data_IF_355893657468
#
_entry.id   IF_355893657468
#
_cell.length_a   1.000
_cell.length_b   1.000
_cell.length_c   1.000
_cell.angle_alpha   90.00
_cell.angle_beta   90.00
_cell.angle_gamma   90.00
#
_symmetry.space_group_name_H-M   'P 1'
#
loop_
_entity.id
_entity.type
_entity.pdbx_description
1 polymer ?
#
# COMPACT_ATOMS: atom_id res chain seq x y z
N UNK A 1 10.16 -61.55 11.36
CA UNK A 1 11.02 -60.63 11.27
C UNK A 1 10.70 -59.47 9.84
N UNK A 2 10.45 -60.28 8.76
CA UNK A 2 10.15 -59.36 7.79
C UNK A 2 8.89 -58.28 7.47
N UNK A 3 7.74 -59.03 8.26
CA UNK A 3 6.64 -58.03 8.58
C UNK A 3 6.88 -56.84 8.93
N UNK A 4 7.48 -56.44 9.89
CA UNK A 4 7.37 -55.03 10.54
C UNK A 4 8.35 -54.70 10.23
N UNK A 5 9.34 -54.95 9.33
CA UNK A 5 10.22 -53.86 8.60
C UNK A 5 9.03 -53.41 7.32
N UNK A 6 8.06 -53.85 6.70
CA UNK A 6 7.12 -53.93 5.87
C UNK A 6 6.39 -52.53 6.64
N UNK A 7 5.97 -52.92 7.40
CA UNK A 7 4.81 -51.82 7.91
C UNK A 7 5.52 -50.53 8.71
N UNK A 8 6.60 -50.92 9.00
CA UNK A 8 8.00 -49.14 9.30
C UNK A 8 7.81 -48.66 8.18
N UNK A 9 8.02 -49.21 6.96
CA UNK A 9 7.65 -48.68 5.35
C UNK A 9 6.75 -47.52 5.43
N UNK A 10 6.02 -48.63 5.29
CA UNK A 10 4.24 -47.96 5.09
C UNK A 10 4.23 -46.69 5.76
N UNK A 11 4.38 -46.78 7.24
CA UNK A 11 4.08 -45.35 7.85
C UNK A 11 4.71 -44.12 7.50
N UNK A 12 6.09 -44.68 7.40
CA UNK A 12 7.41 -43.41 7.05
C UNK A 12 6.38 -42.91 5.47
N UNK A 13 6.82 -43.88 5.03
CA UNK A 13 5.84 -43.00 3.47
C UNK A 13 4.53 -42.19 3.93
N UNK A 14 3.72 -42.85 4.48
CA UNK A 14 2.25 -42.34 4.31
C UNK A 14 2.77 -40.97 5.48
N UNK A 15 3.71 -41.05 6.67
CA UNK A 15 3.93 -39.53 7.25
C UNK A 15 4.45 -38.90 6.20
N UNK A 16 5.81 -39.27 5.22
CA UNK A 16 6.45 -38.24 4.04
C UNK A 16 5.63 -37.50 3.12
N UNK A 17 4.35 -38.44 2.92
CA UNK A 17 3.14 -38.32 2.00
C UNK A 17 1.97 -37.00 2.74
N UNK A 18 1.71 -37.14 3.76
CA UNK A 18 1.39 -36.12 4.67
C UNK A 18 1.66 -34.98 4.82
N UNK A 19 3.13 -34.87 4.91
CA UNK A 19 4.13 -33.73 4.80
C UNK A 19 4.16 -33.37 3.63
N UNK A 20 4.02 -33.62 2.82
CA UNK A 20 4.08 -33.40 1.10
C UNK A 20 2.93 -32.85 0.54
N UNK A 21 1.92 -33.20 1.24
CA UNK A 21 0.21 -32.77 1.02
C UNK A 21 0.28 -31.56 1.94
N UNK A 22 0.57 -31.34 3.50
CA UNK A 22 0.65 -30.34 3.63
C UNK A 22 1.71 -29.63 3.58
N UNK A 23 2.48 -29.54 2.91
CA UNK A 23 3.56 -28.17 2.33
C UNK A 23 2.88 -27.91 0.90
N UNK A 24 2.54 -29.08 -0.08
CA UNK A 24 1.17 -28.19 -1.37
C UNK A 24 -0.23 -27.43 -0.45
N UNK A 25 -0.11 -27.59 0.25
CA UNK A 25 -1.61 -26.82 0.74
C UNK A 25 -1.04 -25.63 1.33
N UNK A 26 0.03 -25.91 1.70
CA UNK A 26 0.50 -24.33 2.11
C UNK A 26 0.90 -23.16 1.34
N UNK A 27 0.78 -23.27 -0.06
CA UNK A 27 0.10 -21.93 -0.79
C UNK A 27 -1.54 -21.42 -0.45
N UNK A 28 -1.72 -21.02 0.67
CA UNK A 28 -2.92 -20.72 0.60
C UNK A 28 -3.00 -19.02 0.50
N UNK A 29 -3.30 -18.96 -1.21
CA UNK A 29 -4.30 -18.22 -1.64
C UNK A 29 -5.36 -17.85 -0.71
N UNK A 30 -4.68 -16.54 0.39
CA UNK A 30 -6.86 -16.85 1.55
C UNK A 30 -7.62 -16.69 0.83
N UNK A 31 -8.53 -17.31 0.73
CA UNK A 31 -10.14 -17.39 0.19
C UNK A 31 -11.13 -15.89 0.51
N UNK A 32 -10.41 -14.95 0.48
CA UNK A 32 -10.89 -13.44 0.45
C UNK A 32 -12.15 -13.24 -0.11
N UNK A 33 -13.21 -12.67 0.44
CA UNK A 33 -13.70 -12.17 -0.20
C UNK A 33 -13.57 -10.99 -1.00
N UNK A 34 -14.09 -11.47 -2.20
CA UNK A 34 -13.60 -10.36 -2.98
C UNK A 34 -15.35 -8.96 -3.19
N UNK A 35 -15.08 -8.07 -4.00
CA UNK A 35 -16.40 -7.47 -4.27
C UNK A 35 -17.14 -7.47 -5.36
N UNK A 36 -18.28 -7.51 -5.48
CA UNK A 36 -18.87 -7.80 -6.47
C UNK A 36 -18.92 -7.69 -8.30
N UNK A 37 -18.08 -5.90 -8.03
CA UNK A 37 -18.02 -5.53 -9.53
C UNK A 37 -16.83 -4.86 -9.09
N UNK A 38 -15.88 -4.12 -10.08
CA UNK A 38 -14.97 -3.39 -10.30
C UNK A 38 -15.14 -2.08 -10.27
N UNK A 39 -16.80 -1.39 -9.87
CA UNK A 39 -17.31 0.01 -9.95
C UNK A 39 -17.28 -0.29 -7.81
N UNK A 40 -17.84 -1.09 -7.26
CA UNK A 40 -17.84 -1.34 -5.82
C UNK A 40 -16.34 -1.64 -5.22
N UNK A 41 -15.64 -2.24 -5.91
CA UNK A 41 -14.56 -2.27 -5.29
C UNK A 41 -13.36 -0.63 -5.43
N UNK A 42 -14.02 0.05 -6.67
CA UNK A 42 -12.89 1.22 -6.44
C UNK A 42 -13.66 2.15 -5.55
N UNK A 43 -15.11 2.36 -5.46
CA UNK A 43 -16.13 2.85 -4.40
C UNK A 43 -15.55 2.99 -2.88
N UNK A 44 -15.42 1.06 -2.28
CA UNK A 44 -14.96 0.82 -1.46
C UNK A 44 -13.55 1.38 -1.49
N UNK A 45 -12.66 1.53 -2.18
CA UNK A 45 -11.37 1.50 -2.12
C UNK A 45 -11.09 3.43 -1.60
N UNK A 46 -11.99 3.51 -1.86
CA UNK A 46 -12.29 5.53 -2.09
C UNK A 46 -12.56 5.56 -0.55
N UNK A 47 -13.69 4.70 -0.10
CA UNK A 47 -14.54 4.85 1.81
C UNK A 47 -14.53 4.38 2.21
N UNK A 48 -13.54 3.39 2.13
CA UNK A 48 -13.12 1.86 3.41
C UNK A 48 -12.96 3.06 4.12
N UNK A 49 -12.69 2.59 5.87
CA UNK A 49 -12.32 2.94 6.96
C UNK A 49 -10.70 2.06 7.15
N UNK A 50 -10.77 1.03 6.48
CA UNK A 50 -9.51 0.26 6.64
C UNK A 50 -9.06 -0.45 4.99
N UNK A 51 -7.89 0.47 4.68
CA UNK A 51 -7.17 0.63 3.40
C UNK A 51 -5.91 -0.49 4.17
N UNK A 52 -5.74 -1.43 3.23
CA UNK A 52 -4.41 -2.38 3.57
C UNK A 52 -4.13 -2.80 2.05
N UNK A 53 -2.32 -2.60 2.28
CA UNK A 53 -1.60 -3.59 1.24
C UNK A 53 -0.75 -4.26 1.93
N UNK A 54 -1.18 -5.68 1.39
CA UNK A 54 -0.15 -6.43 1.18
C UNK A 54 0.60 -7.12 0.22
N UNK A 55 1.74 -7.49 0.76
CA UNK A 55 2.38 -8.29 -0.43
C UNK A 55 3.61 -8.93 -0.07
N UNK A 56 4.39 -9.09 -0.69
CA UNK A 56 6.11 -9.94 -1.02
C UNK A 56 7.00 -8.80 -0.97
N UNK A 57 7.92 -8.89 -0.18
CA UNK A 57 9.04 -7.33 -0.13
C UNK A 57 10.04 -7.64 -1.09
N UNK A 58 10.05 -9.23 -1.37
CA UNK A 58 11.40 -9.60 -1.64
C UNK A 58 12.00 -9.20 -3.12
N UNK A 59 10.85 -9.39 -3.90
CA UNK A 59 11.37 -9.20 -5.72
C UNK A 59 11.43 -7.69 -5.65
N UNK A 60 11.94 -7.68 -6.62
CA UNK A 60 12.21 -5.98 -7.68
C UNK A 60 10.94 -6.04 -8.40
N UNK A 61 10.02 -6.48 -8.89
CA UNK A 61 8.84 -6.41 -9.23
C UNK A 61 8.13 -7.40 -8.34
N UNK A 62 7.42 -6.00 -7.02
CA UNK A 62 6.71 -6.02 -5.79
C UNK A 62 5.22 -5.67 -6.20
N UNK A 63 4.20 -7.18 -6.03
CA UNK A 63 3.06 -7.09 -6.31
C UNK A 63 2.61 -7.22 -4.93
N UNK A 64 1.23 -6.83 -4.60
CA UNK A 64 0.52 -6.80 -3.35
C UNK A 64 -0.81 -6.74 -3.78
N UNK A 65 -1.83 -7.47 -2.77
CA UNK A 65 -3.29 -7.31 -2.84
C UNK A 65 -3.86 -6.25 -2.46
N UNK A 66 -4.50 -5.25 -2.80
CA UNK A 66 -5.49 -4.42 -2.05
C UNK A 66 -6.71 -4.40 -1.35
N UNK A 67 -6.54 -4.30 0.25
CA UNK A 67 -8.23 -4.70 0.75
C UNK A 67 -8.67 -3.22 0.95
N UNK A 68 -10.18 -3.23 1.08
CA UNK A 68 -10.91 -2.25 2.03
C UNK A 68 -11.56 -3.00 2.76
N UNK A 69 -11.68 -2.25 4.06
CA UNK A 69 -12.47 -3.14 5.04
C UNK A 69 -12.97 -5.01 4.82
N UNK A 70 -10.97 -5.34 4.74
CA UNK A 70 -10.89 -6.94 5.08
C UNK A 70 -11.14 -7.61 3.83
N UNK A 71 -12.18 -6.95 2.70
CA UNK A 71 -12.35 -7.77 1.42
C UNK A 71 -11.10 -6.90 -0.01
N UNK A 72 -10.75 -8.28 -0.41
CA UNK A 72 -9.95 -7.78 -1.70
C UNK A 72 -10.94 -6.72 -2.69
N UNK A 73 -10.21 -5.71 -2.77
CA UNK A 73 -11.00 -5.11 -4.17
C UNK A 73 -9.83 -4.34 -5.15
N UNK A 74 -8.47 -4.96 -4.95
CA UNK A 74 -7.58 -4.72 -6.16
C UNK A 74 -6.14 -5.29 -6.02
N UNK A 75 -5.01 -4.78 -7.00
CA UNK A 75 -3.84 -5.37 -6.45
C UNK A 75 -3.03 -4.32 -7.22
N UNK A 76 -1.57 -4.17 -6.65
CA UNK A 76 -0.57 -3.31 -6.89
C UNK A 76 0.43 -4.26 -7.85
N UNK A 77 0.69 -3.62 -8.53
CA UNK A 77 2.83 -3.65 -8.89
C UNK A 77 3.14 -2.61 -9.19
N UNK A 78 4.79 -3.30 -8.89
CA UNK A 78 5.53 -2.34 -8.86
C UNK A 78 6.15 -2.69 -10.64
N UNK A 79 6.39 -1.73 -11.01
CA UNK A 79 7.39 -1.99 -12.17
C UNK A 79 8.42 -1.16 -12.99
N UNK A 80 9.69 -1.55 -13.43
CA UNK A 80 10.57 -0.76 -14.05
C UNK A 80 11.61 -0.45 -12.71
N UNK A 81 13.05 -0.39 -13.02
CA UNK A 81 14.32 0.02 -12.35
C UNK A 81 14.50 1.38 -11.93
N UNK A 82 14.37 1.87 -13.07
CA UNK A 82 15.19 3.34 -13.15
C UNK A 82 13.93 4.35 -13.67
N UNK A 83 12.75 3.93 -13.72
CA UNK A 83 11.55 4.83 -14.10
C UNK A 83 9.93 3.89 -13.17
N UNK A 84 10.66 3.75 -11.52
CA UNK A 84 9.11 2.87 -10.98
C UNK A 84 8.17 3.72 -11.30
N UNK A 85 6.69 2.54 -11.51
CA UNK A 85 5.71 2.90 -11.93
C UNK A 85 4.97 1.74 -10.89
N UNK A 86 4.18 2.40 -10.06
CA UNK A 86 3.08 1.34 -9.23
C UNK A 86 1.82 1.37 -10.10
N UNK A 87 1.43 0.53 -10.43
CA UNK A 87 -0.02 0.01 -11.06
C UNK A 87 -0.71 -0.26 -10.25
N UNK A 88 -2.30 0.25 -10.34
CA UNK A 88 -3.76 -0.28 -9.26
C UNK A 88 -3.92 -0.93 -10.32
N UNK A 89 -4.63 -2.19 -10.47
CA UNK A 89 -5.59 -3.12 -10.92
C UNK A 89 -6.88 -2.95 -10.25
N UNK A 90 -8.24 -3.08 -10.85
CA UNK A 90 -9.13 -3.61 -10.26
C UNK A 90 -9.99 -4.87 -11.53
N UNK A 91 -10.23 -5.78 -11.13
CA UNK A 91 -10.99 -7.01 -11.74
C UNK A 91 -9.66 -7.03 -13.08
N UNK A 92 -8.22 -7.12 -12.85
CA UNK A 92 -7.20 -7.31 -13.84
C UNK A 92 -7.09 -6.27 -15.18
N UNK A 93 -7.78 -4.98 -14.36
CA UNK A 93 -7.82 -3.76 -15.32
C UNK A 93 -6.94 -2.81 -14.50
N UNK A 94 -5.72 -1.87 -14.96
CA UNK A 94 -5.49 -0.94 -14.57
C UNK A 94 -6.69 0.26 -14.25
N UNK A 95 -6.59 0.43 -13.40
CA UNK A 95 -7.54 1.38 -12.71
C UNK A 95 -6.23 3.16 -12.73
N UNK A 96 -5.76 2.99 -11.79
CA UNK A 96 -4.73 4.56 -11.83
C UNK A 96 -2.94 3.64 -12.01
N UNK A 97 -2.34 4.46 -12.00
CA UNK A 97 -1.03 4.06 -11.78
C UNK A 97 -0.01 5.36 -11.19
N UNK A 98 1.21 5.40 -10.49
CA UNK A 98 1.61 6.39 -9.86
C UNK A 98 3.29 5.88 -10.23
N UNK A 99 3.60 7.75 -10.16
CA UNK A 99 5.19 7.47 -10.02
C UNK A 99 5.95 8.72 -9.61
N UNK A 100 7.22 8.62 -9.64
CA UNK A 100 8.12 10.13 -9.27
C UNK A 100 8.03 10.81 -10.27
N UNK A 101 7.56 12.11 -10.09
CA UNK A 101 7.76 13.51 -11.20
C UNK A 101 8.60 14.38 -10.42
N UNK A 102 9.58 14.88 -11.24
CA UNK A 102 10.50 15.54 -11.14
C UNK A 102 9.92 17.62 -11.13
N UNK A 103 8.94 17.61 -12.64
CA UNK A 103 9.16 18.90 -12.79
C UNK A 103 8.05 19.63 -12.87
N UNK A 104 6.89 18.95 -12.25
CA UNK A 104 5.50 19.20 -11.76
C UNK A 104 5.75 20.62 -11.44
N UNK A 105 4.85 21.50 -11.89
CA UNK A 105 4.96 22.93 -11.16
C UNK A 105 3.57 22.93 -10.25
N UNK A 106 3.94 22.72 -9.07
CA UNK A 106 2.88 22.89 -7.69
C UNK A 106 3.40 24.21 -7.47
N UNK A 107 1.95 24.93 -7.48
CA UNK A 107 1.91 26.54 -7.49
C UNK A 107 1.11 26.54 -6.37
N UNK A 108 1.33 28.01 -5.43
CA UNK A 108 0.75 28.47 -4.51
C UNK A 108 0.12 27.32 -3.30
N UNK A 109 0.95 26.40 -2.31
CA UNK A 109 1.40 25.46 -1.49
C UNK A 109 2.25 26.05 -0.28
N UNK A 110 2.07 26.90 0.83
CA UNK A 110 3.12 27.38 1.28
C UNK A 110 4.05 25.96 1.79
N UNK A 111 5.36 26.01 2.52
CA UNK A 111 6.53 25.16 2.98
C UNK A 111 7.14 24.83 1.56
N UNK A 112 8.70 24.55 1.71
CA UNK A 112 9.34 24.00 0.86
C UNK A 112 9.42 22.87 0.44
N UNK A 113 9.56 22.63 -1.03
CA UNK A 113 9.35 21.27 -1.37
C UNK A 113 10.74 20.36 -0.79
N UNK A 114 10.70 19.16 -0.05
CA UNK A 114 11.46 18.66 0.58
C UNK A 114 11.75 17.36 0.14
N UNK A 115 11.08 16.60 -0.62
CA UNK A 115 11.52 15.17 -1.12
C UNK A 115 11.00 15.10 -2.51
N UNK A 116 9.94 13.80 -2.21
CA UNK A 116 9.52 13.15 -3.13
C UNK A 116 7.97 13.74 -4.00
N UNK A 117 7.99 13.79 -4.67
CA UNK A 117 6.74 14.20 -5.68
C UNK A 117 6.33 13.05 -6.56
N UNK A 118 4.92 12.70 -5.94
CA UNK A 118 4.09 11.38 -6.96
C UNK A 118 2.98 11.82 -7.30
N UNK A 119 3.06 11.31 -8.77
CA UNK A 119 1.82 11.91 -9.73
C UNK A 119 1.24 11.17 -9.82
N UNK A 120 -0.56 10.96 -10.07
CA UNK A 120 -1.40 10.29 -10.26
C UNK A 120 -1.71 10.06 -12.00
N UNK A 121 -1.71 8.71 -12.63
CA UNK A 121 -2.75 9.04 -14.03
C UNK A 121 -3.51 7.96 -13.64
N UNK A 122 -4.85 8.16 -15.00
CA UNK A 122 -5.52 6.95 -15.16
C UNK A 122 -4.88 6.14 -16.60
N UNK A 123 -5.35 5.12 -16.95
CA UNK A 123 -5.14 3.71 -17.63
C UNK A 123 -5.07 4.73 -18.91
N UNK A 124 -5.69 6.28 -19.05
CA UNK A 124 -5.48 6.93 -20.37
C UNK A 124 -4.39 7.93 -20.34
N UNK A 125 -3.04 7.49 -19.42
CA UNK A 125 -2.19 8.96 -19.09
C UNK A 125 -2.86 10.41 -18.89
N UNK A 126 -4.12 10.91 -18.36
CA UNK A 126 -4.98 11.89 -17.93
C UNK A 126 -4.28 11.85 -16.47
N UNK A 127 -3.64 13.04 -15.71
CA UNK A 127 -3.45 13.51 -14.69
C UNK A 127 -4.41 13.08 -13.39
N UNK A 128 -4.44 12.56 -12.44
CA UNK A 128 -5.75 12.56 -11.68
C UNK A 128 -5.17 13.95 -10.61
N UNK A 129 -3.65 13.92 -10.14
CA UNK A 129 -3.20 14.73 -8.85
C UNK A 129 -1.80 14.26 -8.56
N UNK A 130 -1.81 15.09 -7.19
CA UNK A 130 -0.13 14.14 -6.67
C UNK A 130 -0.08 14.50 -5.47
N UNK A 131 1.05 13.87 -4.72
CA UNK A 131 1.61 14.25 -2.99
C UNK A 131 2.71 14.42 -3.80
N UNK A 132 2.95 15.76 -2.72
CA UNK A 132 4.58 16.08 -2.30
C UNK A 132 4.41 16.06 -1.12
N UNK A 133 5.89 15.51 -0.54
CA UNK A 133 6.65 15.71 0.50
C UNK A 133 7.14 17.48 0.59
N UNK A 134 6.37 18.18 1.42
CA UNK A 134 6.69 19.81 2.02
C UNK A 134 7.34 19.48 3.31
N UNK A 135 8.28 20.60 3.71
CA UNK A 135 8.87 21.17 4.55
C UNK A 135 8.01 22.40 5.07
N UNK A 136 7.49 22.68 6.38
CA UNK A 136 6.71 23.55 6.76
C UNK A 136 8.13 24.00 8.46
N UNK A 137 7.97 24.85 8.26
CA UNK A 137 8.76 25.75 9.72
C UNK A 137 8.04 26.08 10.90
N UNK A 138 7.68 25.35 11.60
CA UNK A 138 6.58 26.25 12.71
C UNK A 138 6.84 27.31 13.64
N UNK A 139 6.05 28.11 14.42
CA UNK A 139 6.76 29.48 14.89
C UNK A 139 8.13 29.17 16.40
N UNK A 140 8.25 27.91 16.83
CA UNK A 140 9.64 27.44 17.30
C UNK A 140 10.63 27.29 16.36
N UNK A 141 10.82 27.35 14.82
CA UNK A 141 11.62 26.86 14.15
C UNK A 141 11.87 25.35 14.09
N UNK A 142 10.96 24.79 14.68
CA UNK A 142 10.86 23.22 14.39
C UNK A 142 10.17 23.12 12.68
N UNK A 143 10.86 21.96 12.29
CA UNK A 143 10.89 21.71 10.82
C UNK A 143 10.34 20.38 10.92
N UNK A 144 8.77 20.46 10.36
CA UNK A 144 7.64 19.12 10.18
C UNK A 144 7.46 18.88 8.66
N UNK A 145 7.29 17.56 8.21
CA UNK A 145 7.41 16.92 7.08
C UNK A 145 6.07 16.57 7.07
N UNK A 146 5.31 17.14 5.87
CA UNK A 146 4.13 16.81 5.61
C UNK A 146 4.18 16.37 4.54
N UNK A 147 3.04 15.61 3.90
CA UNK A 147 2.89 14.81 2.59
C UNK A 147 1.33 15.80 2.32
N UNK A 148 1.59 16.31 1.43
CA UNK A 148 0.18 17.46 0.87
C UNK A 148 0.16 16.97 -0.33
N UNK A 149 -1.54 16.35 -0.38
CA UNK A 149 -2.11 15.95 -1.52
C UNK A 149 -3.11 17.16 -2.81
N UNK A 150 -3.11 17.18 -3.67
CA UNK A 150 -3.49 17.74 -4.46
C UNK A 150 -4.41 17.36 -6.06
N UNK A 151 -5.41 18.11 -6.08
CA UNK A 151 -5.94 17.40 -7.24
C UNK A 151 -5.20 17.58 -8.96
N UNK A 152 -5.87 17.25 -9.84
CA UNK A 152 -5.11 17.58 -10.94
C UNK A 152 -4.47 18.98 -11.93
N UNK A 153 -5.39 19.99 -10.95
CA UNK A 153 -4.69 21.55 -11.10
C UNK A 153 -3.69 21.92 -10.50
N UNK A 154 -2.90 20.80 -9.57
CA UNK A 154 -2.19 21.19 -8.30
C UNK A 154 -2.60 22.19 -7.05
N UNK A 155 -4.11 22.31 -7.12
CA UNK A 155 -5.19 22.88 -5.58
C UNK A 155 -4.65 21.88 -4.18
N UNK A 156 -4.45 22.44 -3.16
CA UNK A 156 -4.20 21.21 -2.41
C UNK A 156 -6.01 20.80 -2.19
N UNK A 157 -5.89 19.51 -1.52
CA UNK A 157 -6.86 18.81 -0.71
C UNK A 157 -7.28 19.34 0.97
N UNK A 158 -8.39 19.10 1.00
CA UNK A 158 -8.70 19.26 2.76
C UNK A 158 -7.98 18.60 3.55
N UNK A 159 -6.90 17.90 3.12
CA UNK A 159 -6.41 17.11 4.30
C UNK A 159 -4.98 16.97 3.90
N UNK A 160 -4.10 16.61 4.58
CA UNK A 160 -2.94 16.23 4.37
C UNK A 160 -2.16 15.10 5.52
N UNK A 161 -0.89 14.52 5.06
CA UNK A 161 -0.31 12.89 6.13
C UNK A 161 1.10 13.93 6.70
N UNK A 162 1.40 13.47 7.88
CA UNK A 162 2.64 14.18 8.60
C UNK A 162 3.02 12.47 9.27
N UNK A 163 4.27 12.93 9.32
CA UNK A 163 5.69 11.95 9.78
C UNK A 163 5.54 10.74 8.91
N UNK A 164 5.30 11.42 7.07
CA UNK A 164 5.76 10.32 6.51
C UNK A 164 4.34 8.98 6.18
N UNK A 165 3.43 9.89 6.58
CA UNK A 165 1.97 9.11 6.31
C UNK A 165 1.84 8.11 7.02
N UNK A 166 1.93 8.46 8.90
CA UNK A 166 1.89 7.67 9.74
C UNK A 166 0.64 8.70 10.43
N UNK A 167 0.40 10.20 10.24
CA UNK A 167 -0.83 10.33 10.67
C UNK A 167 -1.70 11.50 9.22
N UNK A 168 -2.76 11.39 9.65
CA UNK A 168 -3.55 12.16 8.45
C UNK A 168 -4.24 13.11 9.45
N UNK A 169 -4.55 14.05 8.66
CA UNK A 169 -5.19 15.76 9.34
C UNK A 169 -5.98 16.05 8.46
N UNK A 170 -7.14 16.81 8.67
CA UNK A 170 -7.13 18.11 7.83
C UNK A 170 -6.66 19.11 8.41
N UNK A 171 -7.02 20.37 7.30
CA UNK A 171 -5.63 21.64 8.02
C UNK A 171 -6.62 22.41 9.12
N UNK A 172 -7.84 21.92 9.82
CA UNK A 172 -8.02 22.50 10.65
C UNK A 172 -7.41 22.12 12.39
N UNK A 173 -6.06 20.91 11.89
CA UNK A 173 -5.56 20.28 12.72
C UNK A 173 -6.31 19.03 13.51
N UNK A 174 -7.70 18.95 12.95
CA UNK A 174 -7.93 17.34 13.35
C UNK A 174 -7.60 16.43 12.65
N UNK A 175 -6.91 15.29 13.74
CA UNK A 175 -6.36 13.97 13.18
C UNK A 175 -7.77 13.37 12.48
N UNK A 176 -7.47 12.89 11.68
CA UNK A 176 -8.91 11.84 10.66
C UNK A 176 -8.12 10.47 10.17
N UNK A 177 -7.08 10.06 10.93
CA UNK A 177 -6.69 9.14 10.40
C UNK A 177 -5.36 8.65 10.57
N UNK A 178 -4.73 7.63 10.30
CA UNK A 178 -3.66 7.14 10.59
C UNK A 178 -2.94 5.94 9.87
N UNK A 179 -1.87 5.45 9.61
CA UNK A 179 -0.55 5.14 8.85
C UNK A 179 0.44 4.00 9.46
N UNK A 180 0.31 2.52 9.38
CA UNK A 180 1.19 2.02 9.93
C UNK A 180 2.32 0.70 8.91
N UNK A 181 2.89 0.74 8.85
CA UNK A 181 3.63 -0.41 8.09
C UNK A 181 4.34 -1.53 9.07
N UNK A 182 4.27 -2.94 8.51
CA UNK A 182 4.62 -3.96 10.04
C UNK A 182 4.84 -5.19 9.01
N UNK A 183 5.73 -6.21 9.54
CA UNK A 183 6.30 -7.52 8.57
C UNK A 183 5.15 -8.68 9.31
N UNK A 184 4.41 -8.88 8.39
CA UNK A 184 3.54 -10.51 8.85
C UNK A 184 4.04 -11.62 8.18
N UNK A 185 4.13 -12.33 9.23
CA UNK A 185 4.60 -14.03 8.67
C UNK A 185 6.15 -14.41 9.53
N UNK A 186 6.29 -15.88 9.67
CA UNK A 186 7.70 -16.29 10.39
C UNK A 186 9.08 -16.66 9.65
N UNK A 187 8.39 -17.03 8.78
CA UNK A 187 9.16 -17.49 7.24
C UNK A 187 9.54 -16.62 6.08
N UNK A 188 8.10 -16.25 5.49
CA UNK A 188 8.07 -15.20 4.58
C UNK A 188 7.35 -13.75 5.17
N UNK A 189 8.67 -12.98 5.21
CA UNK A 189 8.03 -11.89 5.94
C UNK A 189 7.23 -11.33 4.39
N UNK A 190 5.98 -10.86 4.74
CA UNK A 190 4.99 -10.00 3.80
C UNK A 190 4.88 -8.95 4.45
N UNK A 191 5.05 -7.59 3.89
CA UNK A 191 4.77 -6.48 3.90
C UNK A 191 3.30 -6.38 4.35
N UNK A 192 3.18 -5.80 4.88
CA UNK A 192 1.58 -5.50 5.65
C UNK A 192 1.60 -3.46 5.84
N UNK A 193 1.05 -3.20 4.94
CA UNK A 193 0.55 -1.51 5.55
C UNK A 193 -0.85 -0.99 5.70
N UNK A 194 -0.97 -0.40 6.64
CA UNK A 194 -2.52 -0.45 6.70
C UNK A 194 -3.10 1.30 7.38
N UNK A 195 -3.52 1.46 6.70
CA UNK A 195 -4.22 3.44 6.42
C UNK A 195 -5.56 3.09 6.97
N UNK A 196 -5.92 3.97 8.17
CA UNK A 196 -7.03 3.71 8.67
C UNK A 196 -7.75 5.25 8.76
N UNK A 197 -9.02 5.24 8.65
CA UNK A 197 -9.42 6.75 8.55
C UNK A 197 -10.56 6.71 9.55
N UNK A 198 -11.08 7.35 10.37
CA UNK A 198 -12.24 8.02 11.04
C UNK A 198 -13.16 7.82 9.98
N UNK A 199 -14.86 7.38 11.02
CA UNK A 199 -15.85 7.30 10.31
C UNK A 199 -16.66 8.11 9.55
N UNK A 200 -16.93 7.93 8.62
CA UNK A 200 -17.33 9.13 7.55
C UNK A 200 -16.43 9.98 6.77
N UNK A 201 -15.49 9.78 7.27
CA UNK A 201 -14.38 10.53 6.63
C UNK A 201 -13.43 9.95 5.39
N UNK A 202 -13.78 10.10 3.77
CA UNK A 202 -13.54 9.91 2.35
C UNK A 202 -11.94 10.56 2.20
N UNK A 203 -11.00 9.95 2.01
CA UNK A 203 -9.55 9.84 1.46
C UNK A 203 -9.58 8.75 0.43
N UNK A 204 -9.50 9.50 -0.61
CA UNK A 204 -9.24 9.37 -2.29
C UNK A 204 -8.23 7.69 -2.32
N UNK A 205 -8.54 6.91 -3.05
CA UNK A 205 -7.32 5.68 -2.84
C UNK A 205 -6.23 5.83 -3.77
N UNK A 206 -5.88 6.71 -4.56
CA UNK A 206 -4.65 7.56 -5.11
C UNK A 206 -4.18 8.19 -4.14
N UNK A 207 -4.44 8.63 -2.76
CA UNK A 207 -3.53 9.64 -2.13
C UNK A 207 -3.37 8.42 -0.76
N UNK A 208 -4.60 7.45 -0.26
CA UNK A 208 -3.77 6.52 0.40
C UNK A 208 -2.88 5.61 -0.15
N UNK A 209 -2.62 5.35 -1.74
CA UNK A 209 -1.61 4.69 -2.18
C UNK A 209 0.06 5.19 -2.36
N UNK A 210 -0.22 6.53 -2.21
CA UNK A 210 0.80 7.84 -2.01
C UNK A 210 1.45 7.58 -0.45
N UNK A 211 0.68 7.73 0.67
CA UNK A 211 0.70 7.49 1.81
C UNK A 211 1.19 5.89 1.98
N UNK A 212 0.85 4.94 1.79
CA UNK A 212 1.38 3.58 1.06
C UNK A 212 3.17 3.46 1.13
N UNK A 213 3.10 4.46 0.05
CA UNK A 213 4.71 4.52 -0.75
C UNK A 213 5.73 5.11 0.54
N UNK A 214 5.14 5.83 0.87
CA UNK A 214 5.77 6.69 2.27
C UNK A 214 5.84 5.67 2.98
N UNK A 215 5.17 5.03 3.73
CA UNK A 215 5.05 4.33 4.92
C UNK A 215 6.39 3.15 4.73
N UNK A 216 6.07 2.60 3.33
CA UNK A 216 7.07 1.51 2.79
C UNK A 216 8.65 1.78 2.41
N UNK A 217 8.75 3.04 1.94
CA UNK A 217 10.06 3.90 1.97
C UNK A 217 10.50 3.73 3.06
N UNK A 218 10.18 4.16 4.35
CA UNK A 218 11.14 4.81 5.54
C UNK A 218 10.47 3.40 6.62
N UNK A 219 10.15 2.28 6.40
CA UNK A 219 9.45 0.82 6.67
C UNK A 219 11.16 0.44 6.57
N UNK A 220 11.73 0.26 4.86
CA UNK A 220 12.79 -0.29 4.50
C UNK A 220 13.99 0.35 4.93
N UNK A 221 13.98 1.68 4.69
CA UNK A 221 15.05 2.40 5.46
C UNK A 221 15.14 2.05 6.87
N UNK A 222 14.31 1.52 7.67
CA UNK A 222 14.77 1.02 9.35
C UNK A 222 14.92 -0.42 9.15
N UNK A 223 14.47 -0.92 8.34
CA UNK A 223 14.75 -2.56 8.39
C UNK A 223 15.92 -2.72 8.08
N UNK A 224 16.78 -2.03 7.28
CA UNK A 224 18.01 -2.38 6.56
C UNK A 224 19.28 -1.66 7.56
N UNK A 225 19.30 -1.36 8.69
CA UNK A 225 19.92 -0.99 9.76
C UNK A 225 19.98 -1.98 11.12
#
# INVERSE_FOLDING_TARGET
MRERSKRRKLVSAAIILCILAAMLSGCGKSDRESYASAEEAKQAMNQCRTFVVEGDLEDVNQEGDILADGKRAGRLKETGILNTKWTVSVDGKTWFWIKFVTDEPINNIDGVIAGTTYGYYDENNRCLGYAQERLFENENLEREYYLVFMDADGNPKDYLAEEHGKELYNYDGSQIGSGKADLKGYFLKECYTEIDTDPGVSVDAVDKMAMYLQLFSKFNETAGD
#
